data_IF_245441307574
#
_entry.id   IF_245441307574
#
_cell.length_a   1.000
_cell.length_b   1.000
_cell.length_c   1.000
_cell.angle_alpha   90.00
_cell.angle_beta   90.00
_cell.angle_gamma   90.00
#
_symmetry.space_group_name_H-M   'P 1'
#
loop_
_entity.id
_entity.type
_entity.pdbx_description
1 polymer ?
#
# COMPACT_ATOMS: atom_id res chain seq x y z
N UNK A 1 39.55 -25.04 10.59
CA UNK A 1 38.65 -23.60 11.30
C UNK A 1 38.42 -23.04 9.59
N UNK A 2 37.29 -23.72 9.63
CA UNK A 2 35.80 -23.87 8.36
C UNK A 2 35.19 -22.42 8.72
N UNK A 3 35.36 -21.01 8.20
CA UNK A 3 34.33 -20.54 8.27
C UNK A 3 33.02 -20.42 7.40
N UNK A 4 32.29 -21.07 8.13
CA UNK A 4 31.00 -21.30 7.32
C UNK A 4 30.30 -20.02 6.91
N UNK A 5 30.42 -19.35 6.14
CA UNK A 5 30.49 -18.09 5.29
C UNK A 5 28.85 -18.71 5.07
N UNK A 6 27.67 -17.97 5.29
CA UNK A 6 25.92 -18.44 5.31
C UNK A 6 25.70 -18.19 4.01
N UNK A 7 25.99 -19.17 3.11
CA UNK A 7 25.28 -18.62 2.18
C UNK A 7 24.38 -17.86 1.66
N UNK A 8 24.19 -16.56 1.62
CA UNK A 8 22.89 -16.04 1.10
C UNK A 8 22.93 -16.10 -0.14
N UNK A 9 22.56 -17.17 -0.76
CA UNK A 9 22.40 -17.27 -2.24
C UNK A 9 21.30 -16.27 -3.05
N UNK A 10 21.58 -15.88 -4.13
CA UNK A 10 20.48 -14.93 -5.02
C UNK A 10 19.00 -14.80 -4.56
N UNK A 11 18.49 -16.34 -4.23
CA UNK A 11 17.57 -16.45 -3.78
C UNK A 11 16.78 -15.67 -2.21
N UNK A 12 18.02 -15.85 -1.27
CA UNK A 12 17.89 -15.47 -0.25
C UNK A 12 18.14 -14.17 0.09
N UNK A 13 18.81 -13.25 -0.83
CA UNK A 13 19.03 -11.72 -0.91
C UNK A 13 17.67 -11.28 -1.42
N UNK A 14 16.79 -11.58 -2.42
CA UNK A 14 15.99 -11.21 -3.41
C UNK A 14 14.88 -11.44 -2.23
N UNK A 15 14.80 -12.10 -1.40
CA UNK A 15 13.23 -12.96 -0.74
C UNK A 15 13.60 -12.13 0.85
N UNK A 16 15.14 -11.58 1.08
CA UNK A 16 14.89 -10.97 2.66
C UNK A 16 14.06 -9.72 2.74
N UNK A 17 13.53 -8.86 2.16
CA UNK A 17 12.79 -8.05 2.48
C UNK A 17 11.12 -8.61 2.87
N UNK A 18 10.74 -9.17 2.08
CA UNK A 18 9.41 -10.52 2.21
C UNK A 18 9.88 -10.84 3.78
N UNK A 19 10.69 -11.41 4.14
CA UNK A 19 10.92 -12.78 5.21
C UNK A 19 10.56 -11.25 6.03
N UNK A 20 11.79 -10.41 6.31
CA UNK A 20 11.78 -9.08 7.17
C UNK A 20 10.18 -8.87 7.46
N UNK A 21 9.22 -8.52 6.07
CA UNK A 21 8.34 -8.08 6.63
C UNK A 21 7.22 -9.02 7.15
N UNK A 22 7.47 -10.30 6.71
CA UNK A 22 6.69 -11.17 7.46
C UNK A 22 7.68 -11.37 8.76
N UNK A 23 8.41 -11.38 9.14
CA UNK A 23 8.85 -11.58 10.46
C UNK A 23 8.11 -10.13 11.29
N UNK A 24 8.07 -9.16 11.12
CA UNK A 24 7.74 -7.94 11.44
C UNK A 24 6.00 -7.82 11.92
N UNK A 25 5.16 -8.45 10.44
CA UNK A 25 3.75 -8.77 10.98
C UNK A 25 3.33 -9.27 11.89
N UNK A 26 4.40 -10.40 12.04
CA UNK A 26 3.88 -11.96 13.12
C UNK A 26 4.04 -11.01 14.65
N UNK A 27 5.45 -10.05 14.66
CA UNK A 27 5.26 -10.01 15.55
C UNK A 27 4.21 -8.29 16.06
N UNK A 28 4.14 -8.22 14.84
CA UNK A 28 2.74 -6.54 15.09
C UNK A 28 1.58 -6.80 14.57
N UNK A 29 0.45 -7.90 14.86
CA UNK A 29 -0.15 -8.49 13.62
C UNK A 29 -1.57 -7.42 13.82
N UNK A 30 -1.66 -5.99 14.75
CA UNK A 30 -2.67 -5.10 14.57
C UNK A 30 -2.32 -4.28 13.77
N UNK A 31 -0.86 -3.77 13.57
CA UNK A 31 -0.49 -3.01 12.96
C UNK A 31 -0.27 -3.31 11.85
N UNK A 32 0.34 -4.78 11.09
CA UNK A 32 0.05 -5.38 10.03
C UNK A 32 -1.47 -5.12 9.53
N UNK A 33 -2.58 -5.68 10.33
CA UNK A 33 -4.03 -4.98 9.71
C UNK A 33 -4.10 -3.65 9.61
N UNK A 34 -3.87 -3.00 10.04
CA UNK A 34 -3.63 -1.59 9.89
C UNK A 34 -2.73 -1.10 8.65
N UNK A 35 -1.95 -1.56 8.10
CA UNK A 35 -1.13 -1.87 7.28
C UNK A 35 -1.88 -1.92 6.03
N UNK A 36 -2.57 -2.99 5.81
CA UNK A 36 -3.25 -3.82 4.96
C UNK A 36 -4.59 -2.59 4.88
N UNK A 37 -5.67 -2.76 5.89
CA UNK A 37 -6.53 -1.45 5.46
C UNK A 37 -6.17 -0.41 4.56
N UNK A 38 -5.56 0.21 5.43
CA UNK A 38 -4.55 1.97 5.14
C UNK A 38 -4.48 1.33 3.23
N UNK A 39 -3.77 0.41 3.10
CA UNK A 39 -3.35 0.13 1.78
C UNK A 39 -4.67 -0.08 1.01
N UNK A 40 -5.53 -1.03 1.49
CA UNK A 40 -6.68 -1.25 0.62
C UNK A 40 -7.37 -0.14 0.45
N UNK A 41 -8.02 0.55 1.38
CA UNK A 41 -8.32 2.29 1.09
C UNK A 41 -7.82 2.88 -0.07
N UNK A 42 -6.17 3.43 0.59
CA UNK A 42 -5.64 4.17 -0.89
C UNK A 42 -5.94 3.55 -2.26
N UNK A 43 -6.09 1.91 -2.60
CA UNK A 43 -6.02 1.68 -3.33
C UNK A 43 -7.46 1.43 -4.28
N UNK A 44 -8.47 1.55 -3.08
CA UNK A 44 -9.76 1.63 -4.04
C UNK A 44 -9.94 3.12 -4.47
N UNK A 45 -9.18 4.11 -3.80
CA UNK A 45 -9.43 5.48 -3.77
C UNK A 45 -8.65 5.59 -5.00
N UNK A 46 -7.54 5.12 -5.38
CA UNK A 46 -6.88 5.46 -6.14
C UNK A 46 -7.94 4.37 -8.08
N UNK A 47 -8.30 3.63 -7.59
CA UNK A 47 -9.04 2.83 -8.81
C UNK A 47 -10.49 3.22 -8.78
N UNK A 48 -11.27 4.30 -8.30
CA UNK A 48 -11.86 4.82 -7.90
C UNK A 48 -11.67 6.17 -8.54
N UNK A 49 -10.43 7.20 -8.42
CA UNK A 49 -10.37 8.01 -9.22
C UNK A 49 -9.99 7.49 -10.94
N UNK A 50 -9.24 6.46 -10.98
CA UNK A 50 -8.96 6.12 -12.45
C UNK A 50 -10.13 5.97 -13.18
N UNK A 51 -11.19 5.30 -12.40
CA UNK A 51 -12.64 4.94 -13.44
C UNK A 51 -13.20 6.48 -13.35
N UNK A 52 -12.57 7.67 -13.08
CA UNK A 52 -13.10 8.89 -13.57
C UNK A 52 -12.49 9.99 -14.67
N UNK A 53 -11.60 9.10 -14.78
CA UNK A 53 -10.41 9.83 -15.81
C UNK A 53 -10.73 8.93 -17.19
N UNK A 54 -10.48 7.13 -17.15
CA UNK A 54 -11.12 7.00 -18.32
C UNK A 54 -12.48 7.60 -18.92
N UNK A 55 -12.38 7.77 -19.62
CA UNK A 55 -13.23 7.61 -21.10
C UNK A 55 -13.95 7.03 -21.19
N UNK A 56 -15.15 6.45 -21.56
CA UNK A 56 -15.41 5.24 -22.97
C UNK A 56 -14.75 4.17 -23.57
N UNK A 57 -13.85 4.60 -23.90
CA UNK A 57 -12.92 3.90 -24.63
C UNK A 57 -11.89 3.34 -23.60
N UNK A 58 -11.79 3.44 -22.24
CA UNK A 58 -11.26 2.49 -21.55
C UNK A 58 -9.32 2.39 -21.78
N UNK A 59 -9.07 3.36 -21.77
CA UNK A 59 -7.44 3.62 -22.56
C UNK A 59 -6.91 3.52 -20.71
N UNK A 60 -5.93 2.30 -20.26
CA UNK A 60 -6.34 2.34 -19.12
C UNK A 60 -4.42 2.88 -19.10
N UNK A 61 -4.60 4.41 -18.62
CA UNK A 61 -3.63 5.34 -18.51
C UNK A 61 -2.87 5.17 -17.29
N UNK A 62 -1.94 4.95 -17.47
CA UNK A 62 -0.95 4.70 -16.40
C UNK A 62 -0.93 6.10 -15.44
N UNK A 63 -0.81 6.23 -14.59
CA UNK A 63 -1.47 7.19 -13.16
C UNK A 63 0.43 8.02 -13.19
N UNK A 64 -0.05 8.88 -14.52
CA UNK A 64 1.04 9.99 -13.64
C UNK A 64 0.84 11.14 -13.11
N UNK A 65 1.30 10.86 -12.06
CA UNK A 65 1.42 11.89 -10.82
C UNK A 65 1.21 13.63 -11.56
N UNK A 66 0.06 14.10 -12.09
CA UNK A 66 0.11 14.98 -13.17
C UNK A 66 -1.08 15.86 -12.25
N UNK A 67 -1.36 17.39 -12.59
CA UNK A 67 -2.35 17.94 -11.94
C UNK A 67 -4.28 17.48 -12.49
N UNK A 68 -4.25 16.61 -13.43
CA UNK A 68 -5.70 16.13 -13.99
C UNK A 68 -6.01 14.96 -12.90
N UNK A 69 -5.04 14.25 -12.64
CA UNK A 69 -4.92 12.64 -12.19
C UNK A 69 -5.28 13.11 -10.25
N UNK A 70 -4.38 13.89 -10.33
CA UNK A 70 -4.71 15.07 -8.87
C UNK A 70 -5.71 15.24 -8.42
N UNK A 71 -6.39 16.00 -9.31
CA UNK A 71 -7.67 16.52 -9.14
C UNK A 71 -9.00 15.49 -9.31
N UNK A 72 -8.61 14.40 -10.03
CA UNK A 72 -9.49 13.00 -9.97
C UNK A 72 -9.54 12.05 -8.93
N UNK A 73 -8.46 12.16 -8.01
CA UNK A 73 -8.13 11.84 -6.75
C UNK A 73 -9.11 12.55 -5.82
N UNK A 74 -8.86 13.85 -5.83
CA UNK A 74 -9.67 14.83 -4.75
C UNK A 74 -11.19 14.89 -5.02
N UNK A 75 -11.38 14.69 -6.24
CA UNK A 75 -12.90 14.15 -6.68
C UNK A 75 -13.68 12.88 -5.79
N UNK A 76 -12.49 11.76 -6.42
CA UNK A 76 -13.26 10.46 -5.30
C UNK A 76 -12.76 10.64 -4.18
N UNK A 77 -11.98 10.97 -3.41
CA UNK A 77 -12.01 11.13 -1.99
C UNK A 77 -13.03 11.93 -2.02
N UNK A 78 -13.72 13.52 -2.24
CA UNK A 78 -14.76 13.71 -1.74
C UNK A 78 -16.21 13.40 -2.24
N UNK A 79 -15.80 12.15 -2.99
CA UNK A 79 -17.56 11.56 -3.43
C UNK A 79 -17.26 10.15 -2.53
N UNK A 80 -16.64 9.65 -1.97
CA UNK A 80 -16.60 8.28 -1.15
C UNK A 80 -15.58 8.97 0.08
N UNK A 81 -16.17 9.54 1.37
CA UNK A 81 -15.21 9.89 2.43
C UNK A 81 -14.54 9.35 3.37
N UNK A 82 -15.02 8.09 2.77
CA UNK A 82 -14.91 6.36 3.75
C UNK A 82 -13.41 6.35 3.41
N UNK A 83 -12.80 5.97 2.55
CA UNK A 83 -11.79 5.82 2.37
C UNK A 83 -10.53 6.64 2.58
N UNK A 84 -10.30 7.86 2.32
CA UNK A 84 -9.80 8.64 3.23
C UNK A 84 -9.65 8.35 4.46
N UNK A 85 -10.78 8.74 5.13
CA UNK A 85 -10.75 8.01 6.37
C UNK A 85 -10.39 6.62 6.95
N UNK A 86 -10.73 5.73 6.31
CA UNK A 86 -10.02 4.52 6.32
C UNK A 86 -8.64 3.93 6.29
N UNK A 87 -8.37 5.14 5.34
CA UNK A 87 -6.84 5.30 5.23
C UNK A 87 -5.84 5.66 6.57
N UNK A 88 -6.48 6.86 6.98
CA UNK A 88 -6.19 7.70 7.96
C UNK A 88 -5.63 6.41 9.25
N UNK A 89 -7.28 6.06 9.38
CA UNK A 89 -7.23 5.32 10.60
C UNK A 89 -6.28 4.13 10.45
N UNK A 90 -6.17 3.53 9.20
CA UNK A 90 -5.58 2.22 9.34
C UNK A 90 -3.57 2.36 9.49
N UNK A 91 -3.33 4.51 8.83
CA UNK A 91 -1.85 4.12 9.31
C UNK A 91 -1.74 5.30 10.77
N UNK A 92 -2.58 5.62 11.41
CA UNK A 92 -2.55 5.85 12.68
C UNK A 92 -2.64 4.40 13.56
N UNK A 93 -3.49 3.56 13.51
CA UNK A 93 -2.86 1.92 13.72
C UNK A 93 -1.66 1.65 13.45
N UNK A 94 -0.93 1.51 12.31
CA UNK A 94 0.37 0.81 12.13
C UNK A 94 1.35 2.47 13.05
N UNK A 95 1.17 3.38 13.43
CA UNK A 95 2.26 4.30 13.77
C UNK A 95 1.97 4.29 15.10
N UNK A 96 0.99 3.83 16.03
CA UNK A 96 0.52 4.11 17.13
C UNK A 96 0.00 2.91 17.84
N UNK A 97 0.10 1.73 16.90
CA UNK A 97 -0.31 0.45 18.28
C UNK A 97 1.16 -0.29 18.03
N UNK A 98 1.75 -0.39 18.85
CA UNK A 98 2.83 -0.80 19.28
C UNK A 98 3.28 -1.84 19.98
N UNK A 99 2.38 -3.09 19.81
CA UNK A 99 1.95 -4.60 19.76
C UNK A 99 1.41 -4.73 21.18
#
# INVERSE_FOLDING_TARGET
MEGDAPFMGLGGTLLWPVYRFADWADDNPMSAVGAVVAVGATAALVVSAGATTAGPDGGGQTLAIDGLTTAALLQAALARPAYPVVALVGLAVVALYDG
#
